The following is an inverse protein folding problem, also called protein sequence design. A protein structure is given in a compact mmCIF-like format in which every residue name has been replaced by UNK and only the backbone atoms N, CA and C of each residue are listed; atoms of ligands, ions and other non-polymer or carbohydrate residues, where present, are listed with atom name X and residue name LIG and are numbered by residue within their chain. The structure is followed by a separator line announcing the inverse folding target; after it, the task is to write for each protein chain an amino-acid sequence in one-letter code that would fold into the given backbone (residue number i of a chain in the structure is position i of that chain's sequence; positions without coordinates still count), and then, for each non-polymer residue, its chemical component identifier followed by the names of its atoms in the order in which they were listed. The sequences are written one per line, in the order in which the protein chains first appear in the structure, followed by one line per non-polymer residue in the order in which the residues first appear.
data_IF_242141822899
#
_entry.id   IF_242141822899
#
_cell.length_a   1.000
_cell.length_b   1.000
_cell.length_c   1.000
_cell.angle_alpha   90.00
_cell.angle_beta   90.00
_cell.angle_gamma   90.00
#
_symmetry.space_group_name_H-M   'P 1'
#
loop_
_entity.id
_entity.type
_entity.pdbx_description
1 polymer ?
#
# COMPACT_ATOMS: atom_id res chain seq x y z
N UNK A 1 26.09 -32.08 -1.57
CA UNK A 1 25.58 -32.09 -3.13
C UNK A 1 24.26 -32.22 -3.36
N UNK A 2 24.38 -30.22 -3.98
CA UNK A 2 22.92 -30.49 -4.94
C UNK A 2 22.55 -31.19 -5.94
N UNK A 3 21.75 -32.48 -5.91
CA UNK A 3 20.86 -32.85 -7.19
C UNK A 3 20.62 -31.33 -8.14
N UNK A 4 21.00 -31.93 -9.57
CA UNK A 4 21.09 -30.82 -10.65
C UNK A 4 19.35 -30.95 -10.74
N UNK A 5 18.94 -29.86 -10.81
CA UNK A 5 17.52 -29.51 -11.07
C UNK A 5 17.21 -30.13 -12.50
N UNK A 6 16.85 -31.44 -12.07
CA UNK A 6 16.35 -31.85 -13.80
C UNK A 6 15.48 -31.09 -14.92
N UNK A 7 15.84 -31.52 -15.85
CA UNK A 7 14.45 -31.07 -16.66
C UNK A 7 13.05 -31.03 -16.00
N UNK A 8 12.55 -30.33 -15.60
CA UNK A 8 11.16 -30.17 -15.66
C UNK A 8 10.58 -29.98 -13.81
N UNK A 9 11.97 -29.84 -13.37
CA UNK A 9 11.59 -29.45 -11.84
C UNK A 9 10.91 -28.68 -11.25
N UNK A 10 10.47 -27.33 -11.92
CA UNK A 10 10.09 -26.33 -11.23
C UNK A 10 8.28 -26.81 -12.31
N UNK A 11 8.42 -27.43 -13.02
CA UNK A 11 6.84 -27.87 -13.59
C UNK A 11 6.01 -28.69 -12.39
N UNK A 12 6.76 -29.85 -11.75
CA UNK A 12 6.34 -31.05 -10.83
C UNK A 12 6.55 -30.07 -9.77
N UNK A 13 7.34 -29.34 -9.44
CA UNK A 13 6.92 -28.50 -7.84
C UNK A 13 5.25 -27.68 -7.97
N UNK A 14 5.50 -27.26 -9.44
CA UNK A 14 4.23 -26.26 -9.40
C UNK A 14 3.05 -26.99 -9.10
N UNK A 15 3.04 -28.44 -9.68
CA UNK A 15 1.75 -29.06 -9.68
C UNK A 15 1.91 -30.16 -8.43
N UNK A 16 2.94 -30.39 -8.42
CA UNK A 16 2.92 -30.89 -6.39
C UNK A 16 2.21 -29.24 -5.71
N UNK A 17 2.39 -28.04 -5.79
CA UNK A 17 1.86 -27.05 -4.86
C UNK A 17 0.59 -27.16 -4.90
N UNK A 18 -0.12 -27.27 -6.53
CA UNK A 18 -1.52 -27.35 -7.03
C UNK A 18 -2.27 -28.26 -5.92
N UNK A 19 -1.63 -29.73 -6.15
CA UNK A 19 -2.30 -30.73 -5.53
C UNK A 19 -1.99 -30.80 -4.48
N UNK A 20 -1.69 -30.30 -3.44
CA UNK A 20 -1.58 -29.71 -2.09
C UNK A 20 -2.79 -28.45 -1.87
N UNK A 21 -3.22 -27.38 -2.62
CA UNK A 21 -3.71 -26.75 -2.78
C UNK A 21 -5.23 -26.67 -2.72
N UNK A 22 -6.13 -26.99 -1.99
CA UNK A 22 -7.53 -27.22 -1.39
C UNK A 22 -8.54 -25.92 -2.03
N UNK A 23 -9.59 -26.47 -2.87
CA UNK A 23 -10.46 -24.95 -3.66
C UNK A 23 -10.79 -24.36 -1.89
N UNK A 24 -10.88 -23.33 -2.36
CA UNK A 24 -11.11 -22.20 -1.90
C UNK A 24 -13.06 -21.68 -1.18
N UNK A 25 -13.31 -22.20 -0.90
CA UNK A 25 -14.56 -22.46 0.10
C UNK A 25 -15.44 -20.57 -0.02
N UNK A 26 -16.14 -20.22 -0.08
CA UNK A 26 -16.90 -18.94 0.03
C UNK A 26 -16.85 -19.01 1.37
N UNK A 27 -17.03 -18.12 1.98
CA UNK A 27 -17.40 -16.90 3.42
C UNK A 27 -18.37 -16.48 3.41
N UNK A 28 -19.50 -16.61 4.43
CA UNK A 28 -20.77 -16.16 4.43
C UNK A 28 -20.52 -15.26 5.84
N UNK A 29 -20.56 -15.44 6.67
CA UNK A 29 -20.84 -14.72 7.94
C UNK A 29 -19.20 -14.79 8.79
N UNK A 30 -18.29 -13.63 8.30
CA UNK A 30 -17.59 -13.78 9.33
C UNK A 30 -17.46 -12.39 10.38
N UNK A 31 -17.07 -13.05 11.74
CA UNK A 31 -17.31 -12.69 12.75
C UNK A 31 -15.88 -12.30 13.62
N UNK A 32 -15.07 -11.76 12.91
CA UNK A 32 -13.67 -12.00 13.17
C UNK A 32 -12.67 -11.19 11.76
N UNK A 33 -12.34 -10.48 12.27
CA UNK A 33 -11.39 -9.41 11.12
C UNK A 33 -10.12 -10.90 10.68
N UNK A 34 -9.70 -11.61 11.67
CA UNK A 34 -8.71 -12.58 10.85
C UNK A 34 -9.33 -13.49 9.79
N UNK A 35 -11.18 -13.81 10.09
CA UNK A 35 -11.30 -14.72 8.97
C UNK A 35 -11.66 -13.82 7.62
N UNK A 36 -11.47 -12.20 7.60
CA UNK A 36 -11.58 -11.70 6.33
C UNK A 36 -10.21 -11.88 5.77
N UNK A 37 -9.49 -11.48 6.35
CA UNK A 37 -7.82 -11.24 6.25
C UNK A 37 -6.90 -12.51 5.63
N UNK A 38 -7.55 -13.70 6.41
CA UNK A 38 -7.25 -15.54 5.90
C UNK A 38 -8.05 -15.68 4.65
N UNK A 39 -9.15 -14.92 4.74
CA UNK A 39 -9.78 -15.37 3.23
C UNK A 39 -9.21 -14.43 2.19
N UNK A 40 -8.32 -13.49 2.47
CA UNK A 40 -7.94 -12.85 0.96
C UNK A 40 -6.37 -13.51 1.04
N UNK A 41 -5.29 -13.74 1.93
CA UNK A 41 -4.06 -14.30 2.56
C UNK A 41 -3.99 -15.95 1.71
N UNK A 42 -5.37 -16.85 1.95
CA UNK A 42 -5.46 -18.08 1.27
C UNK A 42 -5.48 -18.00 -0.65
N UNK A 43 -5.85 -16.37 -0.87
CA UNK A 43 -5.67 -16.28 -2.51
C UNK A 43 -4.24 -16.48 -2.95
N UNK A 44 -3.01 -17.16 -2.62
CA UNK A 44 -1.84 -17.79 -2.88
C UNK A 44 -1.33 -19.15 -3.08
N UNK A 45 -0.76 -19.24 -3.92
CA UNK A 45 0.02 -20.44 -4.18
C UNK A 45 1.48 -20.46 -3.74
N UNK A 46 1.71 -21.51 -2.93
CA UNK A 46 3.16 -21.27 -2.72
C UNK A 46 4.80 -21.73 -4.06
N UNK A 47 5.15 -20.72 -3.87
CA UNK A 47 6.08 -20.65 -4.53
C UNK A 47 5.47 -20.50 -6.10
N UNK A 48 4.48 -20.13 -6.42
CA UNK A 48 4.14 -19.82 -7.78
C UNK A 48 2.93 -18.32 -7.65
N UNK A 49 2.56 -18.33 -6.53
CA UNK A 49 1.94 -16.78 -6.58
C UNK A 49 1.58 -16.39 -4.85
N UNK A 50 2.50 -15.00 -4.75
CA UNK A 50 2.39 -14.71 -3.30
C UNK A 50 1.18 -14.28 -2.39
N UNK A 51 0.82 -14.25 -1.15
CA UNK A 51 -0.46 -13.51 -0.95
C UNK A 51 -0.56 -11.96 -1.16
N UNK A 52 -1.66 -11.66 -1.56
CA UNK A 52 -2.00 -10.18 -1.87
C UNK A 52 -1.91 -9.13 -0.64
N UNK A 53 -0.44 -8.93 0.03
CA UNK A 53 -0.18 -8.07 1.25
C UNK A 53 -1.01 -7.22 1.26
N UNK A 54 -0.85 -6.39 0.00
CA UNK A 54 -1.11 -5.21 0.07
C UNK A 54 -2.90 -4.88 0.14
N UNK A 55 -3.24 -5.48 0.16
CA UNK A 55 -5.06 -5.81 -0.16
C UNK A 55 -4.97 -6.18 1.23
N UNK A 56 -4.87 -6.92 2.11
CA UNK A 56 -4.71 -7.79 3.48
C UNK A 56 -4.17 -5.94 4.42
N UNK A 57 -3.12 -5.76 4.33
CA UNK A 57 -2.79 -4.32 5.14
C UNK A 57 -4.11 -3.22 4.84
N UNK A 58 -4.27 -3.01 3.49
CA UNK A 58 -5.53 -2.21 3.90
C UNK A 58 -7.03 -2.27 4.48
N UNK A 59 -7.30 -3.73 4.24
CA UNK A 59 -8.43 -4.09 4.99
C UNK A 59 -7.96 -4.06 6.61
N UNK A 60 -6.73 -4.45 7.29
CA UNK A 60 -6.76 -4.32 9.28
C UNK A 60 -6.44 -2.79 9.33
N UNK A 61 -5.29 -1.90 7.79
CA UNK A 61 -5.57 -0.58 8.41
C UNK A 61 -6.96 0.42 8.48
N UNK A 62 -8.21 -0.20 7.84
CA UNK A 62 -8.98 0.27 7.83
C UNK A 62 -9.80 -0.12 8.83
N UNK A 63 -9.89 -1.36 8.85
CA UNK A 63 -10.34 -1.82 10.68
C UNK A 63 -10.05 -1.13 11.46
N UNK A 64 -8.78 -1.39 11.90
CA UNK A 64 -8.25 -1.04 12.83
C UNK A 64 -8.55 0.67 13.12
N UNK A 65 -8.73 1.40 12.12
CA UNK A 65 -9.10 2.05 11.92
C UNK A 65 -10.70 2.97 12.46
N UNK A 66 -11.51 1.84 12.32
CA UNK A 66 -12.85 1.60 13.11
C UNK A 66 -12.80 1.92 14.41
N UNK A 67 -14.05 2.99 14.95
CA UNK A 67 -14.40 2.89 16.19
C UNK A 67 -14.93 1.60 16.73
N UNK A 68 -14.82 1.05 17.58
CA UNK A 68 -15.42 -0.38 18.16
C UNK A 68 -16.58 -0.71 17.72
N UNK A 69 -17.45 0.39 18.29
CA UNK A 69 -18.78 0.23 17.37
C UNK A 69 -19.33 -0.14 16.17
N UNK A 70 -18.51 0.35 15.23
CA UNK A 70 -18.41 0.79 13.60
C UNK A 70 -17.66 -0.82 13.45
N UNK A 71 -16.78 -1.83 13.89
CA UNK A 71 -16.19 -2.94 13.48
C UNK A 71 -16.90 -4.31 13.04
N UNK A 72 -17.87 -4.17 13.76
CA UNK A 72 -19.15 -5.30 13.51
C UNK A 72 -20.06 -5.01 12.79
N UNK A 73 -20.10 -3.60 12.11
CA UNK A 73 -20.93 -3.16 10.83
C UNK A 73 -20.23 -3.11 9.93
N UNK A 74 -18.27 -3.22 10.06
CA UNK A 74 -17.73 -3.66 9.03
C UNK A 74 -17.22 -4.99 8.50
N UNK A 75 -17.31 -6.24 9.85
CA UNK A 75 -17.09 -7.09 9.37
C UNK A 75 -18.23 -7.87 8.59
N UNK A 76 -19.47 -7.56 8.83
CA UNK A 76 -20.70 -7.53 8.50
C UNK A 76 -21.24 -7.15 6.81
N UNK A 77 -20.23 -6.52 6.07
CA UNK A 77 -20.07 -5.73 4.66
C UNK A 77 -20.60 -6.67 3.95
N UNK A 78 -21.74 -6.91 3.30
CA UNK A 78 -22.32 -8.09 2.27
C UNK A 78 -21.51 -7.75 1.07
N UNK A 79 -21.03 -6.29 0.23
CA UNK A 79 -20.37 -6.04 -0.75
C UNK A 79 -18.67 -6.59 -0.46
N UNK A 80 -18.04 -5.58 0.55
CA UNK A 80 -16.94 -6.38 0.58
C UNK A 80 -16.88 -8.08 1.06
N UNK A 81 -17.85 -9.00 1.47
CA UNK A 81 -17.77 -10.37 1.60
C UNK A 81 -17.47 -10.93 0.00
N UNK A 82 -18.98 -10.21 -1.11
CA UNK A 82 -19.12 -10.82 -2.03
C UNK A 82 -17.77 -10.78 -3.22
N UNK A 83 -17.01 -9.57 -3.08
CA UNK A 83 -15.86 -9.34 -3.64
C UNK A 83 -14.90 -10.38 -3.30
N UNK A 84 -14.64 -10.86 -1.72
CA UNK A 84 -13.63 -11.50 -1.79
C UNK A 84 -13.73 -12.81 -2.05
N UNK A 85 -15.44 -13.31 -1.86
CA UNK A 85 -15.68 -14.45 -2.59
C UNK A 85 -15.94 -14.13 -4.23
N UNK A 86 -16.24 -13.60 -4.85
CA UNK A 86 -15.88 -13.20 -5.77
C UNK A 86 -14.88 -13.66 -6.97
N UNK A 87 -13.10 -13.33 -5.46
CA UNK A 87 -12.02 -13.49 -5.91
C UNK A 87 -11.40 -15.20 -5.74
N UNK A 88 -11.93 -15.19 -4.66
CA UNK A 88 -12.12 -16.58 -4.21
C UNK A 88 -11.83 -17.78 -5.56
N UNK A 89 -13.26 -17.65 -5.98
CA UNK A 89 -13.92 -18.63 -7.02
C UNK A 89 -13.22 -18.13 -8.45
N UNK A 90 -12.79 -17.04 -8.56
CA UNK A 90 -11.92 -16.58 -9.49
C UNK A 90 -10.02 -17.27 -9.34
N UNK A 91 -9.97 -17.49 -8.05
CA UNK A 91 -8.41 -18.24 -7.92
C UNK A 91 -8.96 -19.73 -7.75
N UNK A 92 -9.57 -20.60 -7.73
CA UNK A 92 -9.95 -21.77 -8.27
C UNK A 92 -9.73 -21.91 -9.76
N UNK A 93 -10.50 -21.01 -10.30
CA UNK A 93 -10.74 -20.97 -11.54
C UNK A 93 -9.31 -21.07 -12.45
N UNK A 94 -8.87 -20.30 -11.64
CA UNK A 94 -7.32 -20.01 -12.40
C UNK A 94 -6.17 -20.98 -11.59
N UNK A 95 -6.43 -21.56 -10.68
CA UNK A 95 -5.75 -22.41 -10.19
C UNK A 95 -6.01 -23.78 -11.57
N UNK A 96 -7.22 -24.20 -11.43
CA UNK A 96 -7.78 -24.82 -12.99
C UNK A 96 -6.90 -25.20 -14.00
N UNK A 97 -6.80 -23.58 -13.95
CA UNK A 97 -6.15 -23.47 -15.69
C UNK A 97 -4.80 -23.75 -15.39
N UNK A 98 -4.30 -23.13 -14.67
CA UNK A 98 -2.66 -23.29 -14.06
C UNK A 98 -2.20 -24.64 -13.83
N UNK A 99 -2.94 -25.56 -13.62
CA UNK A 99 -2.65 -26.83 -13.48
C UNK A 99 -2.37 -27.61 -14.58
N UNK A 100 -3.26 -27.37 -15.54
CA UNK A 100 -3.84 -27.95 -17.06
C UNK A 100 -2.36 -27.50 -17.87
N UNK A 101 -2.10 -26.02 -17.56
CA UNK A 101 -0.85 -25.73 -18.33
C UNK A 101 0.79 -26.57 -17.46
N UNK A 102 0.28 -26.74 -16.52
CA UNK A 102 1.50 -26.97 -15.69
C UNK A 102 1.99 -28.83 -16.02
N UNK A 103 0.75 -29.44 -16.74
CA UNK A 103 0.57 -30.62 -17.13
C UNK A 103 1.49 -30.92 -18.30
N UNK A 104 1.40 -29.55 -18.91
CA UNK A 104 2.11 -29.97 -20.36
C UNK A 104 3.48 -30.00 -20.50
N UNK A 105 4.29 -30.50 -20.34
CA UNK A 105 5.78 -31.45 -20.24
C UNK A 105 6.65 -30.23 -20.99
N UNK A 106 7.93 -29.52 -20.44
CA UNK A 106 8.51 -28.12 -21.39
C UNK A 106 9.06 -28.53 -23.05
N UNK A 107 9.34 -27.66 -23.58
CA UNK A 107 9.78 -28.29 -24.96
C UNK A 107 11.19 -29.23 -24.30
N UNK A 108 12.00 -28.84 -23.52
CA UNK A 108 13.03 -29.66 -22.96
C UNK A 108 12.85 -31.46 -22.62
N UNK A 109 12.03 -31.30 -22.05
CA UNK A 109 11.15 -32.78 -21.56
C UNK A 109 10.63 -33.87 -22.73
N UNK A 110 9.84 -33.18 -23.66
CA UNK A 110 8.95 -33.47 -24.77
C UNK A 110 9.53 -33.44 -25.93
N UNK A 111 10.76 -32.98 -26.17
CA UNK A 111 11.47 -33.05 -27.12
C UNK A 111 10.70 -31.90 -28.10
N UNK A 112 12.03 -31.06 -28.98
CA UNK A 112 10.90 -29.77 -29.60
C UNK A 112 10.11 -30.39 -30.64
N UNK A 113 10.36 -31.44 -31.30
CA UNK A 113 9.46 -32.00 -32.68
C UNK A 113 8.12 -32.67 -32.11
N UNK A 114 7.97 -32.90 -30.94
CA UNK A 114 6.84 -33.16 -30.33
C UNK A 114 5.80 -32.59 -29.08
N UNK A 115 6.41 -31.30 -28.83
CA UNK A 115 5.81 -30.52 -28.13
C UNK A 115 4.36 -29.85 -28.37
N UNK A 116 3.18 -30.04 -27.96
CA UNK A 116 2.21 -29.50 -28.52
C UNK A 116 1.96 -28.10 -28.54
N UNK A 117 3.02 -26.87 -29.19
CA UNK A 117 2.91 -26.02 -28.95
C UNK A 117 1.51 -25.41 -29.04
N UNK A 118 0.61 -25.30 -30.12
CA UNK A 118 -0.72 -24.80 -30.50
C UNK A 118 -1.20 -24.61 -29.10
N UNK A 119 -1.27 -26.09 -28.48
CA UNK A 119 -2.38 -26.56 -27.21
C UNK A 119 -2.03 -25.70 -25.86
N UNK A 120 -0.18 -25.69 -26.08
CA UNK A 120 0.18 -24.83 -24.98
C UNK A 120 0.31 -23.55 -24.90
N UNK A 121 0.06 -22.59 -26.35
CA UNK A 121 0.09 -21.66 -26.57
C UNK A 121 -1.57 -20.93 -26.49
N UNK A 122 -2.90 -21.79 -26.37
CA UNK A 122 -3.89 -21.72 -26.07
C UNK A 122 -4.33 -21.74 -24.46
N UNK A 123 -3.40 -22.67 -24.11
CA UNK A 123 -3.74 -23.06 -22.54
C UNK A 123 -2.76 -21.74 -21.48
N UNK A 124 -1.64 -21.41 -22.32
CA UNK A 124 -0.82 -20.17 -21.53
C UNK A 124 -1.88 -18.53 -21.86
N UNK A 125 -2.47 -18.72 -22.89
CA UNK A 125 -3.58 -17.74 -22.49
C UNK A 125 -4.25 -17.63 -22.25
N UNK A 126 -5.12 -18.34 -21.89
CA UNK A 126 -6.03 -18.87 -20.72
C UNK A 126 -5.64 -18.63 -19.16
N UNK A 127 -4.32 -18.56 -19.19
CA UNK A 127 -4.01 -18.58 -18.04
C UNK A 127 -4.08 -16.99 -17.27
N UNK A 128 -3.27 -16.61 -18.55
CA UNK A 128 -2.91 -15.19 -18.67
C UNK A 128 -4.19 -14.11 -17.94
N UNK A 129 -5.07 -14.80 -18.78
CA UNK A 129 -6.17 -14.19 -18.84
C UNK A 129 -6.94 -13.73 -17.38
N UNK A 130 -7.09 -15.14 -16.75
CA UNK A 130 -7.75 -15.77 -15.63
C UNK A 130 -6.73 -15.33 -14.56
N UNK A 131 -5.69 -14.86 -14.47
CA UNK A 131 -4.76 -14.57 -14.06
C UNK A 131 -4.40 -12.93 -13.82
N UNK A 132 -4.86 -12.07 -14.86
CA UNK A 132 -5.50 -10.96 -15.01
C UNK A 132 -6.61 -10.56 -14.30
N UNK A 133 -7.54 -11.22 -14.63
CA UNK A 133 -9.00 -11.47 -14.32
C UNK A 133 -8.90 -11.36 -12.15
N UNK A 134 -7.77 -12.21 -11.67
CA UNK A 134 -7.95 -12.42 -11.20
C UNK A 134 -7.31 -11.11 -9.88
N UNK A 135 -6.33 -10.53 -10.58
CA UNK A 135 -5.33 -9.72 -9.89
C UNK A 135 -6.29 -8.20 -10.31
N UNK A 136 -7.46 -8.19 -11.12
CA UNK A 136 -8.65 -6.95 -11.08
C UNK A 136 -9.51 -7.38 -10.06
N UNK A 137 -9.73 -8.45 -9.65
CA UNK A 137 -10.50 -8.80 -8.99
C UNK A 137 -10.07 -8.39 -6.99
N UNK A 138 -8.96 -9.08 -6.71
CA UNK A 138 -8.39 -8.52 -5.53
C UNK A 138 -8.14 -7.34 -5.62
N UNK A 139 -7.82 -6.33 -6.49
CA UNK A 139 -7.62 -4.90 -6.69
C UNK A 139 -9.23 -4.16 -6.47
N UNK A 140 -10.66 -5.16 -6.57
CA UNK A 140 -11.87 -4.34 -6.22
C UNK A 140 -11.89 -4.66 -4.98
N UNK A 141 -11.24 -6.25 -4.33
CA UNK A 141 -11.76 -5.79 -2.78
C UNK A 141 -10.67 -4.79 -2.23
N UNK A 142 -9.90 -4.37 -2.71
CA UNK A 142 -8.76 -3.34 -1.80
C UNK A 142 -9.66 -1.88 -1.70
N UNK A 143 -10.48 -1.51 -2.82
CA UNK A 143 -11.49 -0.75 -3.63
C UNK A 143 -12.68 -0.89 -2.33
N UNK A 144 -13.17 -2.18 -1.96
CA UNK A 144 -14.60 -2.31 -1.78
C UNK A 144 -14.23 -2.32 -0.14
N UNK A 145 -12.97 -2.46 0.75
CA UNK A 145 -12.54 -2.24 1.82
C UNK A 145 -12.43 -0.88 2.27
N UNK A 146 -12.60 0.00 1.56
CA UNK A 146 -12.76 1.82 1.81
C UNK A 146 -13.78 2.18 1.63
N UNK A 147 -14.59 1.38 0.74
CA UNK A 147 -16.72 1.87 0.65
C UNK A 147 -17.24 1.28 1.49
N UNK A 148 -16.66 0.02 2.70
CA UNK A 148 -17.05 -0.59 3.65
C UNK A 148 -16.80 -0.21 4.78
N UNK A 149 -15.87 1.30 4.40
CA UNK A 149 -15.73 2.12 5.76
C UNK A 149 -16.36 2.69 6.15
N UNK A 150 -16.72 3.06 5.06
CA UNK A 150 -17.46 4.67 4.61
C UNK A 150 -19.10 4.26 5.23
N UNK A 151 -19.78 2.85 4.79
CA UNK A 151 -20.97 2.20 5.39
C UNK A 151 -20.70 1.88 6.82
N UNK A 152 -20.16 1.46 7.41
CA UNK A 152 -19.85 0.70 8.83
C UNK A 152 -19.63 2.11 9.94
N UNK A 153 -19.15 3.08 8.78
CA UNK A 153 -19.36 4.73 9.89
C UNK A 153 -20.44 5.14 9.83
N UNK A 154 -21.31 5.52 8.84
CA UNK A 154 -22.87 5.69 8.41
C UNK A 154 -23.71 4.57 9.44
N UNK A 155 -23.49 3.37 9.48
CA UNK A 155 -24.33 2.46 10.35
C UNK A 155 -24.23 3.70 11.76
N UNK A 156 -23.17 3.64 12.25
CA UNK A 156 -22.89 3.90 13.34
C UNK A 156 -23.39 5.81 13.79
N UNK A 157 -24.04 6.29 13.02
CA UNK A 157 -24.16 7.55 12.38
C UNK A 157 -23.00 8.46 13.00
N UNK A 158 -21.57 8.06 12.51
CA UNK A 158 -20.36 9.06 12.57
C UNK A 158 -20.04 8.84 10.72
N UNK A 159 -19.16 10.07 10.79
CA UNK A 159 -18.87 10.51 9.41
C UNK A 159 -17.29 10.09 9.30
N UNK A 160 -16.42 10.44 8.46
CA UNK A 160 -15.40 9.85 7.76
C UNK A 160 -14.80 11.65 7.61
N UNK A 161 -15.56 12.47 7.54
CA UNK A 161 -14.97 13.40 7.58
C UNK A 161 -14.99 14.29 9.20
N UNK A 162 -15.45 13.99 9.91
CA UNK A 162 -15.42 14.32 11.18
C UNK A 162 -14.19 13.68 12.07
N UNK A 163 -13.84 12.28 11.40
CA UNK A 163 -12.73 11.56 12.04
C UNK A 163 -11.42 11.91 11.66
N UNK A 164 -11.56 12.31 10.39
CA UNK A 164 -10.38 13.57 9.91
C UNK A 164 -9.90 13.92 10.27
N UNK A 165 -11.19 15.02 10.37
CA UNK A 165 -10.92 16.53 11.23
C UNK A 165 -10.33 16.28 12.78
N UNK A 166 -11.20 14.78 13.37
CA UNK A 166 -10.11 14.96 14.76
C UNK A 166 -8.92 14.22 14.71
N UNK A 167 -8.37 13.80 14.02
CA UNK A 167 -7.08 12.87 13.56
C UNK A 167 -6.21 14.14 13.36
N UNK A 168 -6.90 15.16 12.55
CA UNK A 168 -6.10 16.14 12.02
C UNK A 168 -6.25 17.30 13.44
N UNK A 169 -6.90 17.31 14.00
CA UNK A 169 -6.69 18.28 15.70
C UNK A 169 -5.99 17.30 16.41
N UNK A 170 -5.68 16.15 16.58
CA UNK A 170 -5.33 15.71 17.48
C UNK A 170 -3.62 15.82 17.05
N UNK A 171 -3.57 15.54 15.30
CA UNK A 171 -1.76 15.73 15.04
C UNK A 171 -1.13 17.43 15.37
N UNK A 172 -2.53 17.87 14.86
CA UNK A 172 -2.18 19.34 15.24
C UNK A 172 -2.02 19.25 16.57
N UNK A 173 -2.78 19.23 17.80
CA UNK A 173 -2.21 19.23 19.11
C UNK A 173 -1.12 18.76 19.29
N UNK A 174 -0.72 17.93 18.89
CA UNK A 174 0.64 16.99 19.53
C UNK A 174 1.67 17.59 18.73
N UNK A 175 1.68 17.93 17.22
CA UNK A 175 3.32 18.76 16.85
C UNK A 175 3.01 20.41 17.38
N UNK A 176 2.05 20.97 17.69
CA UNK A 176 1.93 22.15 18.26
C UNK A 176 2.88 22.06 19.89
N UNK A 177 2.31 20.78 20.50
CA UNK A 177 2.95 21.11 22.24
C UNK A 177 4.47 20.52 21.73
N UNK A 178 4.88 19.56 20.91
CA UNK A 178 6.50 19.46 20.22
C UNK A 178 7.27 20.75 19.70
N UNK A 179 6.57 21.57 18.94
CA UNK A 179 7.05 23.19 17.97
C UNK A 179 6.87 23.90 18.97
N UNK A 180 8.00 24.58 18.55
CA UNK A 180 9.01 25.97 19.80
C UNK A 180 9.00 26.69 18.35
N UNK A 181 8.81 28.45 18.94
CA UNK A 181 9.81 29.13 17.72
C UNK A 181 11.21 29.20 18.06
N UNK A 182 12.00 28.87 17.13
CA UNK A 182 12.97 28.41 17.29
C UNK A 182 13.42 26.50 16.65
N UNK A 183 12.20 26.16 16.75
CA UNK A 183 12.59 24.38 16.37
C UNK A 183 12.96 24.18 14.76
N UNK A 184 14.13 23.49 14.94
CA UNK A 184 14.17 23.00 13.05
C UNK A 184 13.43 22.18 13.06
N UNK A 185 13.15 22.12 11.68
CA UNK A 185 11.78 21.22 11.07
C UNK A 185 12.06 20.92 9.61
N UNK A 186 12.10 19.58 9.27
CA UNK A 186 12.10 18.98 8.08
C UNK A 186 10.60 18.86 7.01
N UNK A 187 10.48 19.38 6.26
CA UNK A 187 9.44 19.72 5.57
C UNK A 187 9.30 19.98 3.91
N UNK A 188 8.27 19.75 2.99
CA UNK A 188 8.58 19.26 1.50
C UNK A 188 7.30 20.79 1.20
N UNK A 189 8.62 21.22 0.05
CA UNK A 189 7.78 22.66 -0.98
C UNK A 189 8.69 22.61 -1.59
N UNK A 190 8.45 22.64 -2.85
CA UNK A 190 8.00 21.17 -3.36
C UNK A 190 9.09 19.85 -3.18
N UNK A 191 10.33 20.15 -2.99
CA UNK A 191 11.23 19.44 -2.53
C UNK A 191 11.59 19.24 -0.92
N UNK A 192 12.10 18.52 -0.71
CA UNK A 192 11.88 18.58 1.27
C UNK A 192 13.12 18.89 1.16
N UNK A 193 12.89 20.13 2.36
CA UNK A 193 13.55 20.94 3.12
C UNK A 193 13.74 21.14 4.26
N UNK A 194 14.35 21.67 5.02
CA UNK A 194 15.32 22.27 6.28
C UNK A 194 14.98 23.55 6.48
N UNK A 195 14.15 24.00 7.98
CA UNK A 195 14.21 25.32 8.12
C UNK A 195 13.85 25.28 9.33
N UNK A 196 14.01 26.85 10.04
CA UNK A 196 13.54 26.85 11.67
C UNK A 196 12.51 27.71 11.79
N UNK A 197 11.18 27.09 12.82
CA UNK A 197 10.38 27.56 13.01
C UNK A 197 10.41 29.19 13.47
N UNK A 198 9.88 30.25 12.99
CA UNK A 198 9.03 31.44 13.37
C UNK A 198 8.22 31.38 14.16
N UNK A 199 6.98 30.86 14.06
CA UNK A 199 5.91 31.26 14.62
C UNK A 199 5.20 29.85 14.05
N UNK A 200 4.04 29.66 15.57
CA UNK A 200 3.37 29.01 15.39
C UNK A 200 1.84 28.81 15.34
N UNK A 201 1.24 29.02 14.68
CA UNK A 201 -0.70 29.61 14.81
C UNK A 201 -1.10 28.34 14.64
N UNK A 202 -2.18 28.18 15.32
CA UNK A 202 -3.32 27.10 15.82
C UNK A 202 -3.63 26.21 14.62
N UNK A 203 -3.11 26.32 13.36
CA UNK A 203 -3.46 25.20 12.27
C UNK A 203 -2.06 25.51 11.44
N UNK A 204 -1.04 26.09 11.23
CA UNK A 204 -0.12 25.94 10.45
C UNK A 204 1.01 27.05 10.90
N UNK A 205 2.36 26.10 10.57
CA UNK A 205 3.38 26.68 11.13
C UNK A 205 4.23 28.16 10.04
N UNK A 206 5.32 29.50 10.27
CA UNK A 206 6.08 29.63 9.67
C UNK A 206 7.37 29.31 9.72
N UNK A 207 7.53 28.32 8.42
CA UNK A 207 8.93 28.14 8.60
C UNK A 207 9.80 28.75 7.68
N UNK A 208 11.22 29.64 8.24
CA UNK A 208 12.32 30.38 7.55
C UNK A 208 13.23 29.42 7.00
N UNK A 209 13.97 29.31 5.83
CA UNK A 209 14.81 28.37 5.48
C UNK A 209 15.55 29.54 4.53
N UNK A 210 16.74 28.71 4.23
CA UNK A 210 18.02 29.79 3.09
C UNK A 210 17.12 29.54 1.25
N UNK A 211 16.93 30.36 0.87
CA UNK A 211 16.69 30.71 -0.37
C UNK A 211 17.50 29.69 -1.27
N UNK A 212 17.24 28.96 -2.12
CA UNK A 212 17.80 28.13 -3.23
C UNK A 212 18.32 29.22 -4.05
N UNK A 213 17.88 30.23 -4.65
CA UNK A 213 18.01 31.25 -5.91
C UNK A 213 18.87 32.39 -4.88
N UNK A 214 19.26 32.19 -3.29
CA UNK A 214 20.09 33.10 -3.05
C UNK A 214 21.63 33.36 -3.75
N UNK A 215 21.65 34.83 -3.92
CA UNK A 215 22.49 35.01 -5.02
C UNK A 215 22.43 35.68 -6.23
N UNK A 216 20.77 35.50 -6.57
CA UNK A 216 20.44 35.19 -8.32
C UNK A 216 19.99 36.94 -7.58
N UNK A 217 19.29 37.78 -9.23
CA UNK A 217 18.72 38.90 -9.62
C UNK A 217 17.18 38.41 -9.81
N UNK A 218 16.47 39.09 -8.72
CA UNK A 218 14.84 38.96 -8.68
C UNK A 218 14.39 38.99 -10.47
N UNK A 219 13.88 38.17 -10.89
CA UNK A 219 13.41 37.90 -12.65
C UNK A 219 12.08 38.97 -12.82
N UNK A 220 11.70 39.85 -12.20
CA UNK A 220 10.77 40.89 -12.17
C UNK A 220 11.50 42.03 -11.50
N UNK A 221 12.54 42.51 -10.80
CA UNK A 221 12.56 43.52 -9.90
C UNK A 221 14.00 44.09 -10.21
N UNK A 222 14.98 43.34 -10.69
CA UNK A 222 16.20 43.06 -11.11
C UNK A 222 17.08 43.44 -9.26
N UNK A 223 15.91 43.15 -8.19
CA UNK A 223 16.52 43.34 -7.00
C UNK A 223 17.53 41.90 -6.81
N UNK A 224 18.15 41.89 -5.64
CA UNK A 224 18.88 40.29 -5.06
C UNK A 224 17.73 39.74 -4.63
N UNK A 225 17.78 38.27 -4.63
CA UNK A 225 16.83 37.66 -4.19
C UNK A 225 17.41 37.56 -2.42
N UNK A 226 16.53 37.51 -1.73
CA UNK A 226 16.51 37.34 -0.47
C UNK A 226 17.21 35.73 -0.07
N UNK A 227 18.20 35.87 1.20
CA UNK A 227 19.10 34.86 1.67
C UNK A 227 18.24 33.99 2.15
N UNK A 228 16.83 34.13 2.61
CA UNK A 228 16.16 33.50 3.47
C UNK A 228 14.57 34.09 2.80
N UNK A 229 13.96 32.46 3.03
CA UNK A 229 12.53 33.28 2.46
C UNK A 229 11.55 32.22 3.83
N UNK A 230 10.27 33.06 3.69
CA UNK A 230 9.19 32.66 4.71
C UNK A 230 8.33 31.61 4.06
N UNK A 231 8.06 30.42 4.64
CA UNK A 231 7.15 29.37 4.18
C UNK A 231 6.02 29.30 5.33
N UNK A 232 4.76 28.66 4.85
CA UNK A 232 3.52 28.61 5.32
C UNK A 232 3.18 27.07 5.14
N UNK A 233 3.87 26.40 6.44
CA UNK A 233 3.18 25.10 6.63
C UNK A 233 1.82 24.64 7.27
N UNK A 234 1.61 23.65 6.50
CA UNK A 234 -0.15 23.35 7.52
C UNK A 234 0.87 22.01 8.49
N UNK A 235 -0.11 22.73 9.95
CA UNK A 235 0.50 21.53 11.15
C UNK A 235 0.11 20.20 10.82
N UNK A 236 -0.73 19.52 9.95
CA UNK A 236 -1.42 18.24 9.81
C UNK A 236 -0.68 17.22 8.93
N UNK A 237 0.63 18.82 8.06
CA UNK A 237 1.11 17.76 6.86
C UNK A 237 1.83 16.93 7.00
N UNK A 238 2.11 15.62 6.04
CA UNK A 238 2.06 14.58 6.89
C UNK A 238 4.00 14.73 6.83
N UNK A 239 4.13 15.53 5.83
CA UNK A 239 5.28 15.52 5.68
C UNK A 239 6.08 16.94 6.66
N UNK A 240 5.58 17.09 7.84
CA UNK A 240 6.65 17.81 8.73
C UNK A 240 6.56 17.78 9.58
N UNK A 241 8.01 17.20 9.84
CA UNK A 241 8.85 16.57 11.21
C UNK A 241 9.57 17.36 11.80
N UNK A 242 9.50 17.34 12.98
CA UNK A 242 10.27 17.85 14.07
C UNK A 242 11.57 17.11 14.07
N UNK A 243 12.71 18.27 13.64
CA UNK A 243 14.46 17.68 14.16
C UNK A 243 15.12 17.83 15.27
N UNK A 244 15.83 17.20 15.66
CA UNK A 244 16.74 17.53 16.59
C UNK A 244 17.91 18.05 16.10
N UNK A 245 18.11 18.94 15.76
CA UNK A 245 19.06 20.01 15.42
C UNK A 245 18.92 21.01 15.92
N UNK A 246 20.16 21.78 16.30
CA UNK A 246 20.42 22.98 16.89
C UNK A 246 20.55 24.38 15.83
N UNK A 247 21.02 23.83 14.41
CA UNK A 247 20.79 24.72 13.41
C UNK A 247 20.26 24.17 12.13
N UNK A 248 20.24 24.58 10.81
CA UNK A 248 19.32 24.59 10.02
C UNK A 248 20.69 23.34 9.29
N UNK A 249 21.56 23.78 9.23
CA UNK A 249 22.83 22.96 8.61
C UNK A 249 23.03 21.63 8.87
N UNK A 250 22.94 21.19 10.46
CA UNK A 250 23.11 20.46 11.10
C UNK A 250 21.69 19.29 11.19
N UNK A 251 20.61 19.84 10.92
CA UNK A 251 19.85 19.17 9.96
C UNK A 251 19.18 18.61 9.04
N UNK A 252 20.17 19.81 7.77
CA UNK A 252 20.39 19.30 6.30
C UNK A 252 21.13 17.90 6.61
N UNK A 253 22.62 17.94 6.92
CA UNK A 253 22.96 16.77 6.95
C UNK A 253 22.38 15.55 7.52
N UNK A 254 21.49 15.93 8.42
CA UNK A 254 20.54 14.44 9.49
C UNK A 254 19.35 14.29 8.40
N UNK A 255 18.79 15.04 7.81
CA UNK A 255 18.07 14.03 6.45
C UNK A 255 18.72 13.71 5.03
N UNK A 256 20.03 14.70 5.15
CA UNK A 256 20.81 13.89 3.63
C UNK A 256 21.49 12.18 4.24
N UNK A 257 21.84 12.37 5.66
CA UNK A 257 21.68 10.78 6.19
C UNK A 257 20.66 9.98 6.16
N UNK A 258 19.87 10.15 6.49
CA UNK A 258 18.42 9.58 6.13
C UNK A 258 18.23 9.28 4.75
N UNK A 259 18.19 9.90 3.97
CA UNK A 259 18.23 9.89 2.36
C UNK A 259 19.29 8.63 1.67
N UNK A 260 20.60 8.84 2.43
CA UNK A 260 21.52 8.21 1.65
C UNK A 260 21.55 6.27 2.41
N UNK A 261 20.65 6.12 2.73
CA UNK A 261 20.29 4.62 3.58
C UNK A 261 19.19 4.20 3.04
N UNK A 262 18.70 4.95 1.88
CA UNK A 262 18.02 4.07 1.27
C UNK A 262 17.70 3.62 0.15
#
# INVERSE_FOLDING_TARGET
METPIGFGAGRRQALQAIGKKDQLTPIEKPNKIEILIGSVQEISLAGVRSPPRDTVDRIMEVYSGLPNEAQSEYLSDDLLIERINTARRQFNDWLGKRQRMAEIASPMEAGRSNYPTQKARKLSRLEREASDDLERKISRIKSAAGGAQQRALNAVGSSVAERTEKRREQRRQELRERLEAGSIVAFRNPQLRVGRVIRVNRRSVRVQHPNPRADGSCPISDDPEPEMVEDRIQLHSEYLEPLDAESIEKGRDAVERRQGHR
#
